data_IF_192403403476
#
_entry.id   IF_192403403476
#
_cell.length_a   1.000
_cell.length_b   1.000
_cell.length_c   1.000
_cell.angle_alpha   90.00
_cell.angle_beta   90.00
_cell.angle_gamma   90.00
#
_symmetry.space_group_name_H-M   'P 1'
#
loop_
_entity.id
_entity.type
_entity.pdbx_description
1 polymer ?
#
# COMPACT_ATOMS: atom_id res chain seq x y z
N UNK A 1 18.43 -12.24 -14.23
CA UNK A 1 18.28 -11.53 -13.02
C UNK A 1 16.86 -11.98 -12.30
N UNK A 2 16.59 -12.31 -11.36
CA UNK A 2 15.56 -12.64 -10.79
C UNK A 2 15.05 -11.39 -10.17
N UNK A 3 14.01 -10.34 -10.35
CA UNK A 3 13.89 -9.43 -9.33
C UNK A 3 12.63 -9.54 -8.54
N UNK A 4 13.41 -9.72 -7.15
CA UNK A 4 13.09 -10.06 -6.06
C UNK A 4 12.07 -8.66 -5.41
N UNK A 5 10.86 -8.59 -5.21
CA UNK A 5 9.71 -7.65 -4.48
C UNK A 5 9.28 -8.32 -3.08
N UNK A 6 9.13 -7.36 -2.37
CA UNK A 6 8.55 -7.86 -1.39
C UNK A 6 7.13 -7.91 -1.18
N UNK A 7 6.43 -8.59 -0.50
CA UNK A 7 4.73 -9.04 -0.79
C UNK A 7 4.82 -8.58 0.41
N UNK A 8 3.45 -8.25 1.43
CA UNK A 8 3.28 -7.74 2.29
C UNK A 8 1.69 -8.25 2.52
N UNK A 9 1.12 -9.05 3.58
CA UNK A 9 0.07 -9.11 4.00
C UNK A 9 -0.50 -8.45 4.97
N UNK A 10 -1.20 -7.85 5.09
CA UNK A 10 -1.79 -6.62 6.65
C UNK A 10 -2.99 -7.39 6.98
N UNK A 11 -3.11 -7.80 8.37
CA UNK A 11 -4.37 -7.79 8.93
C UNK A 11 -4.44 -6.64 10.41
N UNK A 12 -5.29 -6.67 10.48
CA UNK A 12 -5.79 -5.08 11.24
C UNK A 12 -6.39 -5.99 12.57
N UNK A 13 -6.25 -5.79 13.76
CA UNK A 13 -6.45 -6.92 15.12
C UNK A 13 -7.97 -6.85 15.38
N UNK A 14 -8.38 -7.68 15.25
CA UNK A 14 -10.13 -7.53 15.33
C UNK A 14 -10.82 -7.09 16.56
N UNK A 15 -10.18 -6.45 17.89
CA UNK A 15 -10.79 -5.27 18.57
C UNK A 15 -10.52 -3.84 18.57
N UNK A 16 -9.67 -4.05 17.18
CA UNK A 16 -9.17 -2.19 16.95
C UNK A 16 -10.36 -1.59 16.62
N UNK A 17 -10.45 -0.33 17.42
CA UNK A 17 -11.51 0.36 17.05
C UNK A 17 -11.64 1.01 15.83
N UNK A 18 -13.39 0.90 15.81
CA UNK A 18 -13.37 1.33 14.13
C UNK A 18 -13.03 2.94 13.20
N UNK A 19 -13.16 3.73 14.46
CA UNK A 19 -12.20 5.11 13.91
C UNK A 19 -10.82 4.40 13.74
N UNK A 20 -9.81 4.11 14.81
CA UNK A 20 -8.30 3.78 14.35
C UNK A 20 -8.37 3.23 12.91
N UNK A 21 -9.22 2.00 12.50
CA UNK A 21 -9.25 1.68 11.39
C UNK A 21 -10.03 1.92 9.74
N UNK A 22 -10.84 3.45 10.43
CA UNK A 22 -10.69 3.94 9.30
C UNK A 22 -9.92 5.41 9.00
N UNK A 23 -9.42 5.41 9.80
CA UNK A 23 -8.15 6.23 9.82
C UNK A 23 -6.88 5.84 9.41
N UNK A 24 -6.65 4.90 9.87
CA UNK A 24 -5.71 3.49 8.65
C UNK A 24 -5.98 3.78 7.16
N UNK A 25 -7.06 3.03 7.38
CA UNK A 25 -7.59 3.18 5.68
C UNK A 25 -7.51 4.33 5.03
N UNK A 26 -7.53 5.47 5.47
CA UNK A 26 -7.59 6.93 4.55
C UNK A 26 -6.35 7.23 4.62
N UNK A 27 -5.03 6.93 5.63
CA UNK A 27 -3.61 7.42 5.69
C UNK A 27 -2.89 6.42 4.94
N UNK A 28 -3.31 5.08 4.56
CA UNK A 28 -2.57 4.06 4.01
C UNK A 28 -3.41 4.23 2.53
N UNK A 29 -4.46 4.12 2.26
CA UNK A 29 -5.28 4.32 0.52
C UNK A 29 -5.34 5.03 0.17
N UNK A 30 -5.49 6.49 1.13
CA UNK A 30 -5.90 7.51 0.51
C UNK A 30 -7.41 7.99 0.79
N UNK A 31 -8.36 8.82 0.60
CA UNK A 31 -9.51 9.20 0.66
C UNK A 31 -10.05 10.17 -0.53
N UNK A 32 -10.92 9.80 -1.48
CA UNK A 32 -11.97 10.95 -2.38
C UNK A 32 -12.78 11.77 -1.50
N UNK A 33 -12.79 12.84 -1.49
CA UNK A 33 -12.80 13.73 -0.82
C UNK A 33 -13.82 14.82 -1.85
N UNK A 34 -15.14 15.42 -1.01
CA UNK A 34 -16.17 16.03 -1.93
C UNK A 34 -15.98 17.72 -1.50
N UNK A 35 -15.98 18.24 -2.07
CA UNK A 35 -16.98 19.58 -1.31
C UNK A 35 -17.77 20.49 -2.40
N UNK A 36 -18.67 21.40 -1.39
CA UNK A 36 -19.74 22.09 -1.96
C UNK A 36 -20.16 21.19 -2.75
N UNK A 37 -21.12 20.19 -2.18
CA UNK A 37 -22.18 18.99 -2.75
C UNK A 37 -21.63 18.36 -4.01
N UNK A 38 -20.62 18.05 -3.88
CA UNK A 38 -20.07 17.31 -5.18
C UNK A 38 -19.50 18.46 -6.39
N UNK A 39 -19.10 19.33 -5.76
CA UNK A 39 -18.86 20.45 -7.01
C UNK A 39 -17.53 20.33 -7.34
N UNK A 40 -16.63 20.02 -6.20
CA UNK A 40 -15.04 19.88 -6.57
C UNK A 40 -14.74 18.33 -5.87
N UNK A 41 -14.03 18.26 -6.36
CA UNK A 41 -13.49 16.61 -5.63
C UNK A 41 -12.40 16.74 -5.70
N UNK A 42 -11.20 16.10 -4.75
CA UNK A 42 -10.10 16.52 -4.37
C UNK A 42 -9.84 14.79 -3.83
N UNK A 43 -8.33 14.52 -4.32
CA UNK A 43 -8.22 12.77 -2.97
C UNK A 43 -6.94 13.21 -2.33
N UNK A 44 -7.23 12.97 -1.05
CA UNK A 44 -6.12 13.22 -0.05
C UNK A 44 -5.43 11.63 -0.28
N UNK A 45 -4.13 12.29 -0.25
CA UNK A 45 -2.91 11.01 -0.53
C UNK A 45 -2.81 10.13 0.28
N UNK A 46 -3.09 9.20 0.55
CA UNK A 46 -2.60 8.08 1.35
C UNK A 46 -0.74 7.69 1.08
N UNK A 47 -0.68 6.73 1.71
CA UNK A 47 1.11 6.22 1.84
C UNK A 47 1.12 5.29 0.57
N UNK A 48 -0.11 4.58 -0.24
CA UNK A 48 0.12 3.78 -1.17
C UNK A 48 0.17 4.89 -2.41
N UNK A 49 -0.30 5.96 -2.62
CA UNK A 49 -0.25 7.01 -3.53
C UNK A 49 0.79 7.28 -3.81
N UNK A 50 1.87 7.17 -3.19
CA UNK A 50 3.22 8.05 -3.07
C UNK A 50 4.42 7.02 -3.75
N UNK A 51 3.96 5.43 -3.21
CA UNK A 51 4.61 4.34 -3.79
C UNK A 51 4.28 3.62 -4.77
N UNK A 52 4.92 3.06 -5.77
CA UNK A 52 4.96 2.32 -6.61
C UNK A 52 4.63 0.57 -6.01
N UNK A 53 3.69 0.17 -6.09
CA UNK A 53 2.42 -0.92 -5.66
C UNK A 53 2.02 -1.64 -6.44
N UNK A 54 1.55 -3.10 -6.23
CA UNK A 54 0.40 -3.86 -6.65
C UNK A 54 -0.38 -3.97 -5.51
N UNK A 55 -1.92 -4.10 -5.91
CA UNK A 55 -2.82 -4.43 -4.76
C UNK A 55 -2.90 -6.13 -4.95
N UNK A 56 -3.11 -6.42 -4.21
CA UNK A 56 -3.81 -7.79 -4.54
C UNK A 56 -5.44 -8.13 -3.09
N UNK A 57 -5.51 -9.33 -3.30
CA UNK A 57 -6.80 -9.40 -2.82
C UNK A 57 -6.46 -9.47 -1.24
N UNK A 58 -7.55 -9.18 -0.74
CA UNK A 58 -7.39 -9.46 0.95
C UNK A 58 -6.31 -8.80 1.90
N UNK A 59 -6.18 -7.69 1.51
CA UNK A 59 -5.11 -6.36 1.81
C UNK A 59 -3.34 -6.81 1.82
N UNK A 60 -3.46 -7.69 0.82
CA UNK A 60 -2.03 -8.33 0.29
C UNK A 60 -1.84 -6.70 -0.79
N UNK A 61 -0.60 -6.74 -0.69
CA UNK A 61 0.50 -5.90 -1.32
C UNK A 61 1.36 -5.88 -2.13
N UNK A 62 1.93 -5.78 -3.14
CA UNK A 62 3.67 -6.30 -3.69
C UNK A 62 4.04 -4.71 -3.57
N UNK A 63 5.30 -4.67 -3.06
CA UNK A 63 6.43 -2.91 -3.42
C UNK A 63 7.32 -3.09 -3.35
N UNK A 64 8.21 -2.06 -3.75
CA UNK A 64 9.88 -2.56 -4.17
C UNK A 64 10.23 -2.32 -2.77
N UNK A 65 11.16 -3.29 -2.96
CA UNK A 65 12.30 -3.33 -1.30
C UNK A 65 12.58 -1.92 -1.02
N UNK A 66 12.61 -1.15 -1.91
CA UNK A 66 13.18 0.87 -1.41
C UNK A 66 11.92 0.84 -0.80
N UNK A 67 11.18 0.85 -0.46
CA UNK A 67 9.66 1.24 -0.60
C UNK A 67 9.11 0.09 0.89
N UNK A 68 9.64 -0.78 1.18
CA UNK A 68 9.10 -1.96 2.10
C UNK A 68 9.45 -1.06 3.42
N UNK A 69 10.23 -0.86 3.68
CA UNK A 69 10.89 0.08 5.27
C UNK A 69 9.87 0.64 5.84
N UNK A 70 9.59 1.68 4.55
CA UNK A 70 8.35 2.47 4.76
C UNK A 70 7.01 2.51 5.26
N UNK A 71 6.79 1.12 4.21
CA UNK A 71 5.00 0.48 4.37
C UNK A 71 5.45 -0.12 5.86
N UNK A 72 6.43 -0.37 6.84
CA UNK A 72 6.41 -1.22 7.69
C UNK A 72 6.38 -0.30 8.63
N UNK A 73 6.89 0.61 9.22
CA UNK A 73 7.09 1.57 9.84
C UNK A 73 5.29 2.23 9.56
N UNK A 74 4.48 2.53 8.69
CA UNK A 74 3.36 2.62 9.18
C UNK A 74 2.99 1.59 9.82
N UNK A 75 2.81 0.41 9.46
CA UNK A 75 2.12 -0.47 10.30
C UNK A 75 2.38 -0.89 10.75
N UNK A 76 3.35 -0.59 11.82
CA UNK A 76 3.93 -0.49 12.84
C UNK A 76 3.02 0.49 14.34
N UNK A 77 2.83 1.66 13.33
CA UNK A 77 1.99 3.02 13.84
C UNK A 77 0.73 3.06 14.74
N UNK A 78 0.13 1.61 13.82
CA UNK A 78 -1.18 0.81 13.66
C UNK A 78 -1.58 -0.45 14.56
N UNK A 79 -0.19 -0.30 15.16
CA UNK A 79 -0.49 -2.26 15.70
C UNK A 79 -0.91 -3.13 14.87
N UNK A 80 -0.89 -3.41 13.86
CA UNK A 80 -0.91 -4.16 13.02
C UNK A 80 0.08 -5.63 12.56
N UNK A 81 -0.84 -6.36 12.31
CA UNK A 81 -0.42 -7.43 12.41
C UNK A 81 -0.12 -7.69 10.87
N UNK A 82 1.21 -8.05 10.04
CA UNK A 82 1.75 -8.22 9.24
C UNK A 82 2.58 -9.48 8.61
N UNK A 83 2.59 -10.21 7.54
CA UNK A 83 3.36 -10.96 7.44
C UNK A 83 4.12 -10.20 5.65
N UNK A 84 5.52 -10.56 5.74
CA UNK A 84 6.73 -10.38 4.62
C UNK A 84 7.31 -11.32 4.30
N UNK A 85 7.09 -11.31 2.70
CA UNK A 85 7.52 -12.55 1.94
C UNK A 85 8.70 -11.85 0.44
N UNK A 86 9.45 -12.31 0.17
CA UNK A 86 10.12 -12.15 -1.39
C UNK A 86 8.94 -12.62 -2.41
N UNK A 87 8.78 -11.88 -2.75
CA UNK A 87 8.44 -12.70 -4.47
C UNK A 87 9.10 -12.36 -5.86
N UNK A 88 8.99 -13.26 -6.82
CA UNK A 88 9.38 -13.75 -7.71
C UNK A 88 8.21 -12.74 -8.69
N UNK A 89 8.35 -11.46 -9.60
CA UNK A 89 7.82 -10.84 -10.14
C UNK A 89 7.77 -11.37 -12.32
N UNK A 90 6.22 -11.13 -12.42
CA UNK A 90 6.15 -11.27 -13.71
C UNK A 90 6.85 -10.36 -14.31
N UNK A 91 7.47 -9.83 -15.78
CA UNK A 91 7.07 -8.92 -16.90
C UNK A 91 5.99 -7.50 -16.40
N UNK A 92 4.84 -8.09 -16.53
CA UNK A 92 3.61 -6.97 -16.26
C UNK A 92 3.53 -6.27 -14.83
N UNK A 93 4.33 -6.83 -13.59
CA UNK A 93 4.67 -6.26 -12.28
C UNK A 93 5.97 -5.67 -12.56
N UNK A 94 6.75 -5.75 -12.86
CA UNK A 94 8.12 -4.76 -13.40
C UNK A 94 7.59 -3.58 -13.81
N UNK A 95 6.99 -3.10 -14.82
CA UNK A 95 6.24 -2.34 -15.33
C UNK A 95 5.39 -1.84 -14.46
N UNK A 96 4.48 -2.50 -13.62
CA UNK A 96 3.91 -1.24 -12.92
C UNK A 96 4.67 -0.85 -11.65
N UNK A 97 5.49 -1.46 -11.21
CA UNK A 97 6.77 -1.30 -10.17
C UNK A 97 7.36 -0.07 -10.44
N UNK A 98 7.86 -0.12 -12.05
CA UNK A 98 8.56 1.10 -11.99
C UNK A 98 9.47 0.70 -12.56
N UNK A 99 10.56 -0.64 -12.34
CA UNK A 99 11.40 -1.43 -12.60
C UNK A 99 12.29 -0.90 -13.97
N UNK A 100 11.66 -0.64 -14.90
CA UNK A 100 11.39 -0.60 -16.45
C UNK A 100 12.84 0.43 -17.02
N UNK A 101 14.18 0.04 -16.99
CA UNK A 101 15.08 0.68 -17.70
C UNK A 101 15.01 0.31 -19.12
N UNK A 102 14.27 0.84 -20.11
CA UNK A 102 14.17 0.60 -21.25
C UNK A 102 15.57 0.39 -21.61
N UNK A 103 16.25 -0.65 -22.08
CA UNK A 103 17.77 -0.56 -23.33
C UNK A 103 17.69 -0.45 -24.23
#
# INVERSE_FOLDING_TARGET
MAFFSTCLKVKIKEKTEQKSINQFCKKFYGQDTSSHGGKYRYRRHGLLDNIPHIKLIGGVIIVTKDSTQKVIDFLRGYDAEFHIRDVILLYEDEVVLGNFQPI
#
